data_IF_939296974743
#
_entry.id   IF_939296974743
#
_cell.length_a   1.000
_cell.length_b   1.000
_cell.length_c   1.000
_cell.angle_alpha   90.00
_cell.angle_beta   90.00
_cell.angle_gamma   90.00
#
_symmetry.space_group_name_H-M   'P 1'
#
loop_
_entity.id
_entity.type
_entity.pdbx_description
1 polymer ?
#
# COMPACT_ATOMS: atom_id res chain seq x y z
N UNK A 1 -23.84 19.04 -15.19
CA UNK A 1 -22.43 19.38 -15.10
C UNK A 1 -21.91 18.28 -14.69
N UNK A 2 -20.38 17.72 -15.89
CA UNK A 2 -20.08 16.77 -15.61
C UNK A 2 -18.72 17.40 -14.50
N UNK A 3 -18.64 16.64 -13.32
CA UNK A 3 -17.52 16.88 -11.89
C UNK A 3 -16.43 16.03 -12.02
N UNK A 4 -15.33 17.05 -12.65
CA UNK A 4 -13.99 15.93 -13.01
C UNK A 4 -13.67 15.50 -11.83
N UNK A 5 -12.49 14.62 -12.23
CA UNK A 5 -12.74 13.77 -10.55
C UNK A 5 -11.22 14.79 -10.03
N UNK A 6 -11.33 15.09 -9.25
CA UNK A 6 -10.36 15.74 -8.18
C UNK A 6 -9.16 15.04 -8.39
N UNK A 7 -8.06 14.80 -8.92
CA UNK A 7 -6.66 14.26 -8.89
C UNK A 7 -5.95 13.73 -7.95
N UNK A 8 -5.90 12.66 -7.34
CA UNK A 8 -5.64 12.32 -5.98
C UNK A 8 -4.42 13.02 -5.65
N UNK A 9 -4.34 13.78 -4.22
CA UNK A 9 -3.42 14.51 -3.75
C UNK A 9 -2.13 13.39 -3.48
N UNK A 10 -1.04 14.19 -3.78
CA UNK A 10 0.35 13.06 -3.56
C UNK A 10 0.64 12.65 -2.42
N UNK A 11 1.12 11.99 -1.78
CA UNK A 11 1.33 11.58 -0.39
C UNK A 11 2.66 12.20 0.04
N UNK A 12 2.81 12.76 0.91
CA UNK A 12 3.83 13.59 1.34
C UNK A 12 5.10 12.89 1.37
N UNK A 13 6.28 13.48 0.63
CA UNK A 13 7.75 12.85 1.12
C UNK A 13 7.49 12.66 2.62
N UNK A 14 7.98 11.61 3.31
CA UNK A 14 8.07 11.26 4.88
C UNK A 14 9.68 11.11 5.66
N UNK A 15 10.17 11.40 6.24
CA UNK A 15 11.83 11.14 6.84
C UNK A 15 11.51 11.18 8.35
N UNK A 16 11.73 9.42 8.47
CA UNK A 16 11.97 9.37 10.11
C UNK A 16 13.31 8.77 10.08
N UNK A 17 13.56 8.77 11.50
CA UNK A 17 14.67 8.11 12.13
C UNK A 17 13.90 6.60 12.81
N UNK A 18 14.77 5.49 11.91
CA UNK A 18 14.31 3.92 12.77
C UNK A 18 15.52 3.58 13.26
N UNK A 19 15.35 2.28 13.65
CA UNK A 19 16.75 1.70 14.17
C UNK A 19 17.14 0.38 13.49
N UNK A 20 17.98 0.40 13.37
CA UNK A 20 18.59 -0.73 12.81
C UNK A 20 18.50 -1.97 12.26
N UNK A 21 17.75 -2.61 13.39
CA UNK A 21 17.23 -3.26 13.42
C UNK A 21 15.67 -3.73 12.68
N UNK A 22 15.38 -2.68 12.82
CA UNK A 22 13.72 -2.28 12.32
C UNK A 22 14.26 -2.07 10.37
N UNK A 23 15.07 -2.07 10.06
CA UNK A 23 15.37 -2.15 8.49
C UNK A 23 15.05 -3.40 8.16
N UNK A 24 14.44 -3.40 6.65
CA UNK A 24 14.16 -3.93 5.55
C UNK A 24 15.49 -5.11 5.44
N UNK A 25 15.70 -6.37 5.50
CA UNK A 25 16.86 -7.26 5.22
C UNK A 25 17.42 -6.78 3.73
N UNK A 26 16.52 -6.17 2.79
CA UNK A 26 17.05 -5.54 1.70
C UNK A 26 18.02 -4.44 1.63
N UNK A 27 17.58 -3.69 2.44
CA UNK A 27 18.71 -2.14 2.70
C UNK A 27 19.74 -2.34 3.71
N UNK A 28 19.82 -3.45 4.50
CA UNK A 28 20.57 -4.15 5.76
C UNK A 28 21.59 -4.52 4.76
N UNK A 29 21.41 -5.39 3.83
CA UNK A 29 22.01 -6.19 2.87
C UNK A 29 22.93 -5.29 1.82
N UNK A 30 22.04 -4.08 1.56
CA UNK A 30 22.91 -3.48 0.59
C UNK A 30 23.67 -2.27 1.15
N UNK A 31 24.25 -2.05 3.01
CA UNK A 31 25.12 -1.63 3.48
C UNK A 31 26.08 -1.83 2.89
N UNK A 32 27.27 -1.11 2.57
CA UNK A 32 28.34 -1.38 2.21
C UNK A 32 29.46 -1.97 3.90
N UNK A 33 28.85 -1.95 4.95
CA UNK A 33 29.08 -2.03 6.61
C UNK A 33 27.72 -2.82 7.34
N UNK A 34 27.80 -3.95 7.84
CA UNK A 34 26.97 -4.13 9.16
C UNK A 34 26.78 -3.43 10.16
N UNK A 35 25.41 -2.46 10.19
CA UNK A 35 25.48 -1.59 11.70
C UNK A 35 25.62 -2.30 12.83
N UNK A 36 26.19 -1.87 13.49
CA UNK A 36 26.07 -2.33 14.62
C UNK A 36 24.54 -1.93 15.59
N UNK A 37 24.34 -2.32 16.28
CA UNK A 37 23.21 -3.32 17.27
C UNK A 37 22.85 -1.30 17.80
N UNK A 38 21.65 -0.83 17.82
CA UNK A 38 21.05 0.28 18.46
C UNK A 38 21.70 1.53 17.51
N UNK A 39 22.43 1.12 15.98
CA UNK A 39 22.40 2.28 15.10
C UNK A 39 21.19 3.15 14.02
N UNK A 40 21.27 4.73 14.56
CA UNK A 40 20.14 5.10 14.16
C UNK A 40 20.06 5.66 12.84
N UNK A 41 19.20 4.52 11.50
CA UNK A 41 18.96 5.69 10.44
C UNK A 41 17.70 6.50 10.30
N UNK A 42 18.33 7.76 9.80
CA UNK A 42 17.60 8.87 8.57
C UNK A 42 16.69 7.74 7.19
N UNK A 43 15.69 7.51 7.39
CA UNK A 43 15.19 7.05 6.20
C UNK A 43 13.78 8.01 5.41
N UNK A 44 14.27 8.02 4.05
CA UNK A 44 13.47 9.38 3.22
C UNK A 44 12.91 8.35 2.81
N UNK A 45 11.14 8.33 2.66
CA UNK A 45 10.34 7.26 1.82
C UNK A 45 9.65 8.54 0.79
N UNK A 46 10.17 8.66 -0.39
CA UNK A 46 9.90 8.59 -1.49
C UNK A 46 8.56 8.08 -2.23
N UNK A 47 7.62 8.76 -2.59
CA UNK A 47 6.66 8.03 -3.17
C UNK A 47 7.06 7.74 -4.86
N UNK A 48 7.06 6.60 -5.58
CA UNK A 48 7.89 6.50 -6.64
C UNK A 48 6.23 7.13 -7.31
N UNK A 49 6.70 7.49 -8.56
CA UNK A 49 5.02 7.51 -9.49
C UNK A 49 5.63 6.93 -10.11
N UNK A 50 4.41 5.69 -10.08
CA UNK A 50 3.80 4.73 -11.07
C UNK A 50 3.71 5.53 -12.51
N UNK A 51 4.50 5.23 -13.57
CA UNK A 51 4.30 6.00 -14.99
C UNK A 51 3.00 5.62 -15.22
N UNK A 52 2.38 6.31 -15.92
CA UNK A 52 0.68 6.63 -16.61
C UNK A 52 1.21 4.78 -17.21
N UNK A 53 1.76 4.40 -17.77
CA UNK A 53 1.88 2.82 -18.51
C UNK A 53 1.89 2.01 -17.52
N UNK A 54 2.49 2.18 -16.68
CA UNK A 54 2.71 1.15 -15.26
C UNK A 54 1.15 0.82 -14.63
N UNK A 55 0.92 1.84 -14.34
CA UNK A 55 -0.80 2.18 -14.13
C UNK A 55 -1.64 1.83 -14.86
N UNK A 56 -1.42 1.93 -16.18
CA UNK A 56 -2.67 1.48 -16.73
C UNK A 56 -2.32 -0.23 -17.03
N UNK A 57 -1.04 -0.82 -17.30
CA UNK A 57 -0.84 -2.22 -17.64
C UNK A 57 -1.69 -2.97 -16.10
N UNK A 58 -1.10 -2.05 -15.06
CA UNK A 58 -1.89 -2.74 -13.80
C UNK A 58 -3.46 -2.98 -13.83
N UNK A 59 -3.64 -1.81 -14.07
CA UNK A 59 -5.08 -2.07 -14.24
C UNK A 59 -6.00 -2.97 -15.30
N UNK A 60 -5.30 -2.95 -16.16
CA UNK A 60 -5.82 -3.96 -17.42
C UNK A 60 -5.48 -5.48 -16.63
N UNK A 61 -4.11 -5.50 -16.16
CA UNK A 61 -4.17 -6.89 -15.61
C UNK A 61 -5.16 -7.73 -14.18
N UNK A 62 -5.63 -6.33 -13.54
CA UNK A 62 -7.11 -6.48 -12.22
C UNK A 62 -8.16 -6.63 -13.07
N UNK A 63 -8.23 -6.04 -14.06
CA UNK A 63 -9.47 -6.29 -14.70
C UNK A 63 -9.62 -7.67 -15.49
N UNK A 64 -8.27 -8.29 -16.11
CA UNK A 64 -8.23 -9.51 -17.01
C UNK A 64 -8.90 -10.52 -15.91
N UNK A 65 -7.60 -10.35 -14.21
CA UNK A 65 -7.94 -11.15 -13.22
C UNK A 65 -9.56 -10.76 -13.05
N UNK A 66 -10.45 -10.18 -12.84
CA UNK A 66 -11.78 -10.44 -12.54
C UNK A 66 -12.93 -11.05 -13.22
N UNK A 67 -12.19 -10.89 -14.91
CA UNK A 67 -13.25 -11.49 -15.87
C UNK A 67 -13.35 -12.87 -15.67
N UNK A 68 -11.44 -13.37 -15.56
CA UNK A 68 -10.90 -14.60 -15.31
C UNK A 68 -12.19 -15.59 -13.99
N UNK A 69 -12.03 -14.58 -13.05
CA UNK A 69 -12.86 -15.04 -11.61
C UNK A 69 -14.24 -14.68 -12.06
N UNK A 70 -14.65 -14.06 -12.91
CA UNK A 70 -16.35 -14.60 -13.20
C UNK A 70 -16.22 -15.60 -14.13
N UNK A 71 -15.90 -16.05 -15.33
CA UNK A 71 -15.87 -16.95 -16.09
C UNK A 71 -15.42 -18.40 -15.28
N UNK A 72 -15.03 -18.69 -14.25
CA UNK A 72 -14.27 -19.45 -13.16
C UNK A 72 -15.82 -19.18 -12.35
N UNK A 73 -16.81 -18.78 -12.25
CA UNK A 73 -17.71 -18.55 -11.26
C UNK A 73 -17.23 -18.27 -9.87
N UNK A 74 -16.22 -17.55 -9.29
CA UNK A 74 -15.42 -17.33 -8.32
C UNK A 74 -15.84 -16.25 -7.88
N UNK A 75 -17.35 -15.25 -8.35
CA UNK A 75 -18.05 -14.61 -8.05
C UNK A 75 -18.41 -14.12 -6.24
N UNK A 76 -18.01 -12.91 -5.75
CA UNK A 76 -18.70 -12.97 -4.24
C UNK A 76 -19.89 -11.70 -4.74
N UNK A 77 -21.09 -12.05 -3.72
CA UNK A 77 -22.22 -11.18 -3.79
C UNK A 77 -21.52 -10.18 -2.79
N UNK A 78 -22.06 -8.67 -3.77
CA UNK A 78 -21.25 -7.74 -3.18
C UNK A 78 -22.07 -7.12 -1.86
N UNK A 79 -23.33 -7.30 -1.35
CA UNK A 79 -23.68 -7.19 -0.34
C UNK A 79 -23.03 -7.89 1.11
N UNK A 80 -23.06 -8.79 1.25
CA UNK A 80 -22.10 -9.70 1.82
C UNK A 80 -20.65 -9.58 2.07
N UNK A 81 -20.36 -9.14 0.96
CA UNK A 81 -18.52 -8.53 1.23
C UNK A 81 -18.40 -7.12 1.58
N UNK A 82 -19.30 -6.43 1.44
CA UNK A 82 -19.77 -5.09 2.24
C UNK A 82 -19.54 -5.09 3.65
N UNK A 83 -20.88 -5.70 3.59
CA UNK A 83 -21.18 -6.00 5.35
C UNK A 83 -19.85 -6.31 5.92
N UNK A 84 -19.15 -7.88 5.24
CA UNK A 84 -17.90 -8.29 5.99
C UNK A 84 -16.67 -7.31 6.07
N UNK A 85 -16.42 -6.60 5.23
CA UNK A 85 -15.31 -5.52 5.29
C UNK A 85 -15.96 -4.67 6.37
N UNK A 86 -17.43 -3.94 6.17
CA UNK A 86 -17.27 -3.13 7.43
C UNK A 86 -16.87 -3.91 9.26
N UNK A 87 -17.65 -5.07 8.93
CA UNK A 87 -17.09 -6.44 10.57
C UNK A 87 -15.36 -6.11 10.53
N UNK A 88 -14.65 -5.89 9.60
CA UNK A 88 -13.40 -6.35 9.62
C UNK A 88 -12.55 -4.86 10.09
N UNK A 89 -12.94 -3.85 9.56
CA UNK A 89 -12.51 -2.21 9.50
C UNK A 89 -13.50 -1.72 11.05
N UNK A 90 -14.62 -1.79 11.07
CA UNK A 90 -15.07 -1.51 12.49
C UNK A 90 -14.19 -1.81 13.89
N UNK A 91 -13.31 -2.27 14.26
CA UNK A 91 -12.78 -2.62 14.79
C UNK A 91 -11.01 -2.12 14.67
N UNK A 92 -10.91 -1.74 13.46
CA UNK A 92 -9.49 -0.58 13.69
C UNK A 92 -9.37 0.89 13.65
N UNK A 93 -10.42 1.24 13.54
CA UNK A 93 -11.70 3.00 14.39
C UNK A 93 -11.33 2.66 15.70
N UNK A 94 -11.24 2.47 17.05
CA UNK A 94 -10.47 2.61 18.37
C UNK A 94 -9.18 3.25 18.19
N UNK A 95 -8.98 4.81 18.37
CA UNK A 95 -7.63 5.21 19.13
C UNK A 95 -7.60 4.55 20.26
N UNK A 96 -6.24 4.18 20.38
CA UNK A 96 -5.54 3.49 21.62
C UNK A 96 -5.74 5.13 22.14
N UNK A 97 -6.45 5.40 23.31
CA UNK A 97 -5.95 6.43 24.44
C UNK A 97 -5.79 5.81 25.51
N UNK A 98 -4.47 5.98 25.38
CA UNK A 98 -3.49 5.75 26.98
C UNK A 98 -3.08 7.05 26.87
#
# INVERSE_FOLDING_TARGET
MPVSPTPPARPPRITATIQAEELPRAITAALPFRPPAGTRFRVTIEPVEESEEERRQSLQDDIAAGLEDADAGRTTDGERLFERLIAKYAQAGQPDLD
#
